data_IF_692961520349
#
_entry.id   IF_692961520349
#
_cell.length_a   1.000
_cell.length_b   1.000
_cell.length_c   1.000
_cell.angle_alpha   90.00
_cell.angle_beta   90.00
_cell.angle_gamma   90.00
#
_symmetry.space_group_name_H-M   'P 1'
#
loop_
_entity.id
_entity.type
_entity.pdbx_description
1 polymer ?
#
# COMPACT_ATOMS: atom_id res chain seq x y z
N UNK A 1 -12.75 50.59 17.51
CA UNK A 1 -11.21 50.68 17.88
C UNK A 1 -10.47 50.59 19.18
N UNK A 2 -9.99 49.49 19.44
CA UNK A 2 -9.71 49.07 20.57
C UNK A 2 -8.48 48.87 20.83
N UNK A 3 -7.33 49.59 20.99
CA UNK A 3 -6.27 50.04 21.07
C UNK A 3 -5.49 49.09 22.37
N UNK A 4 -5.09 47.70 22.48
CA UNK A 4 -4.66 47.27 23.88
C UNK A 4 -3.05 47.52 23.28
N UNK A 5 -2.56 48.21 24.63
CA UNK A 5 -1.27 48.30 24.79
C UNK A 5 -0.09 47.03 25.06
N UNK A 6 0.84 46.86 24.45
CA UNK A 6 1.80 45.60 24.80
C UNK A 6 2.68 45.89 25.73
N UNK A 7 2.86 45.34 26.94
CA UNK A 7 3.46 45.35 27.80
C UNK A 7 5.11 44.35 27.75
N UNK A 8 6.45 44.61 27.67
CA UNK A 8 7.65 44.08 27.26
C UNK A 8 7.93 43.05 28.07
N UNK A 9 7.99 41.91 28.68
CA UNK A 9 8.42 41.15 29.93
C UNK A 9 10.09 40.81 29.60
N UNK A 10 10.67 40.63 30.52
CA UNK A 10 12.37 40.58 30.06
C UNK A 10 12.74 39.31 30.07
N UNK A 11 13.48 38.67 28.82
CA UNK A 11 13.97 37.12 29.03
C UNK A 11 15.19 37.52 29.98
N UNK A 12 15.27 35.88 30.74
CA UNK A 12 16.02 35.67 31.42
C UNK A 12 16.73 34.04 31.13
N UNK A 13 18.13 33.97 30.60
CA UNK A 13 18.22 32.57 30.16
C UNK A 13 18.83 31.98 31.41
N UNK A 14 18.39 31.08 31.86
CA UNK A 14 18.76 29.81 32.81
C UNK A 14 19.06 28.37 31.69
N UNK A 15 20.74 28.07 32.05
CA UNK A 15 21.30 26.96 31.61
C UNK A 15 21.26 25.43 32.38
N UNK A 16 21.38 25.07 31.41
CA UNK A 16 21.81 23.55 31.64
C UNK A 16 21.49 22.55 31.39
N UNK A 17 21.39 21.82 29.93
CA UNK A 17 21.15 20.02 29.55
C UNK A 17 21.32 19.15 31.17
N UNK A 18 20.25 18.22 31.25
CA UNK A 18 20.18 17.14 31.44
C UNK A 18 20.08 16.12 30.34
N UNK A 19 21.04 15.27 29.84
CA UNK A 19 21.35 14.34 29.45
C UNK A 19 19.67 13.39 29.16
N UNK A 20 19.73 13.60 27.64
CA UNK A 20 18.63 13.15 26.84
C UNK A 20 19.16 11.68 25.88
N UNK A 21 20.17 10.56 27.08
CA UNK A 21 20.43 9.40 26.53
C UNK A 21 18.97 8.47 26.17
N UNK A 22 17.75 8.60 25.09
CA UNK A 22 17.53 7.38 24.44
C UNK A 22 17.51 7.77 23.16
N UNK A 23 18.45 7.44 22.60
CA UNK A 23 18.59 7.64 20.89
C UNK A 23 18.10 5.79 20.86
N UNK A 24 17.13 5.13 20.22
CA UNK A 24 16.80 4.08 19.92
C UNK A 24 15.92 3.30 20.84
N UNK A 25 14.77 3.07 19.91
CA UNK A 25 13.30 2.21 20.54
C UNK A 25 12.03 2.80 20.89
N UNK A 26 11.48 3.36 20.09
CA UNK A 26 10.08 3.93 19.76
C UNK A 26 9.72 3.92 18.60
N UNK A 27 9.75 2.69 17.45
CA UNK A 27 9.48 2.49 15.88
C UNK A 27 8.51 1.55 15.70
N UNK A 28 8.24 0.62 17.21
CA UNK A 28 7.51 -0.55 16.21
C UNK A 28 5.91 -0.61 17.01
N UNK A 29 5.60 0.53 17.72
CA UNK A 29 4.16 -0.07 17.87
C UNK A 29 3.09 0.76 17.21
N UNK A 30 3.52 1.87 16.20
CA UNK A 30 2.69 2.93 15.34
C UNK A 30 2.40 2.04 13.96
N UNK A 31 3.11 1.02 13.82
CA UNK A 31 2.86 0.40 12.24
C UNK A 31 1.48 -0.28 11.94
N UNK A 32 1.44 -1.09 13.22
CA UNK A 32 -0.54 -1.58 13.60
C UNK A 32 -1.30 -0.60 13.38
N UNK A 33 -1.14 0.38 14.31
CA UNK A 33 -2.54 1.20 14.52
C UNK A 33 -2.28 2.49 12.69
N UNK A 34 -0.97 2.56 12.36
CA UNK A 34 -1.10 3.10 10.33
C UNK A 34 -1.39 2.07 9.77
N UNK A 35 -0.91 0.98 10.10
CA UNK A 35 -1.65 -0.26 8.68
C UNK A 35 -3.31 -0.02 8.92
N UNK A 36 -3.67 -0.24 10.48
CA UNK A 36 -5.09 -0.42 10.60
C UNK A 36 -6.12 1.01 9.84
N UNK A 37 -5.29 1.87 10.06
CA UNK A 37 -5.62 3.26 9.44
C UNK A 37 -5.74 3.54 7.97
N UNK A 38 -4.42 2.60 7.59
CA UNK A 38 -5.16 2.86 6.16
C UNK A 38 -5.40 1.58 5.15
N UNK A 39 -5.82 0.46 5.57
CA UNK A 39 -6.38 -0.73 4.94
C UNK A 39 -7.38 -0.94 5.52
N UNK A 40 -8.40 -0.49 4.58
CA UNK A 40 -10.00 -0.76 4.98
C UNK A 40 -10.23 -2.06 3.96
N UNK A 41 -10.58 -2.94 4.62
CA UNK A 41 -10.98 -4.26 4.04
C UNK A 41 -11.88 -3.96 3.29
N UNK A 42 -12.03 -4.75 1.85
CA UNK A 42 -13.46 -4.40 1.11
C UNK A 42 -14.36 -5.44 1.96
N UNK A 43 -15.33 -5.20 2.44
CA UNK A 43 -16.51 -6.12 3.30
C UNK A 43 -17.46 -6.84 2.07
N UNK A 44 -17.46 -6.22 1.31
CA UNK A 44 -18.86 -5.85 0.63
C UNK A 44 -17.88 -6.60 -0.53
N UNK A 45 -19.46 -7.77 -1.46
CA UNK A 45 -18.68 -8.08 -3.11
C UNK A 45 -18.68 -6.63 -4.06
N UNK A 46 -19.63 -6.09 -4.07
CA UNK A 46 -19.29 -4.33 -4.46
C UNK A 46 -18.00 -3.89 -4.15
N UNK A 47 -17.41 -3.51 -3.01
CA UNK A 47 -16.56 -3.12 -2.79
C UNK A 47 -15.48 -3.67 -3.46
N UNK A 48 -15.45 -5.05 -3.15
CA UNK A 48 -14.58 -5.74 -4.11
C UNK A 48 -14.23 -5.67 -5.58
N UNK A 49 -15.62 -6.31 -6.02
CA UNK A 49 -15.58 -5.50 -7.75
C UNK A 49 -15.27 -4.26 -8.39
N UNK A 50 -15.16 -3.15 -7.16
CA UNK A 50 -14.76 -1.79 -7.82
C UNK A 50 -14.06 -1.55 -7.71
N UNK A 51 -13.03 -2.38 -6.33
CA UNK A 51 -11.38 -2.29 -6.18
C UNK A 51 -11.06 -2.74 -7.06
N UNK A 52 -11.25 -4.12 -7.72
CA UNK A 52 -10.72 -4.97 -8.77
C UNK A 52 -10.56 -4.22 -10.16
N UNK A 53 -12.08 -3.52 -10.45
CA UNK A 53 -12.01 -2.75 -11.42
C UNK A 53 -10.87 -2.21 -12.03
N UNK A 54 -10.58 -0.93 -10.77
CA UNK A 54 -9.84 0.35 -10.62
C UNK A 54 -8.39 -0.33 -10.49
N UNK A 55 -7.89 -0.98 -9.82
CA UNK A 55 -6.61 -1.97 -10.28
C UNK A 55 -6.45 -2.63 -11.46
N UNK A 56 -7.59 -3.22 -12.33
CA UNK A 56 -7.08 -3.66 -13.22
C UNK A 56 -6.74 -2.19 -14.33
N UNK A 57 -7.79 -1.12 -14.62
CA UNK A 57 -7.42 -0.37 -15.18
C UNK A 57 -6.26 0.45 -14.94
N UNK A 58 -5.71 0.96 -13.78
CA UNK A 58 -4.42 1.13 -13.40
C UNK A 58 -3.86 0.16 -13.58
N UNK A 59 -3.44 -1.13 -13.96
CA UNK A 59 -2.28 -2.09 -14.11
C UNK A 59 -2.49 -1.85 -15.77
N UNK A 60 -3.79 -2.06 -16.86
CA UNK A 60 -4.14 -1.93 -17.93
C UNK A 60 -3.01 -0.19 -18.63
N UNK A 61 -3.39 1.00 -17.66
CA UNK A 61 -2.59 2.12 -18.37
C UNK A 61 -0.97 1.94 -17.89
N UNK A 62 -0.21 1.02 -16.73
CA UNK A 62 0.80 0.77 -16.82
C UNK A 62 1.83 0.33 -17.78
N UNK A 63 1.21 -0.69 -18.06
CA UNK A 63 1.33 -1.80 -19.33
C UNK A 63 0.93 -1.31 -20.43
N UNK A 64 0.41 -0.59 -20.65
CA UNK A 64 0.46 0.18 -22.28
C UNK A 64 1.35 1.95 -21.94
N UNK A 65 1.82 1.91 -20.87
CA UNK A 65 2.89 2.83 -21.06
C UNK A 65 3.81 2.01 -20.95
N UNK A 66 4.14 1.00 -20.57
CA UNK A 66 5.71 0.06 -20.82
C UNK A 66 5.29 -0.25 -22.18
N UNK A 67 4.39 -0.67 -22.79
CA UNK A 67 4.42 -0.88 -24.11
C UNK A 67 4.91 0.04 -25.18
N UNK A 68 5.04 1.30 -24.92
CA UNK A 68 5.87 2.34 -25.72
C UNK A 68 7.23 2.04 -26.02
N UNK A 69 7.87 1.80 -25.13
CA UNK A 69 9.05 1.29 -25.20
C UNK A 69 9.37 0.00 -26.17
N UNK A 70 8.29 -0.87 -26.63
CA UNK A 70 8.95 -2.20 -26.76
C UNK A 70 9.24 -1.94 -28.24
N UNK A 71 9.82 -2.90 -29.40
CA UNK A 71 9.95 -2.47 -30.65
C UNK A 71 8.92 -3.73 -30.96
N UNK A 72 7.62 -4.00 -30.52
CA UNK A 72 6.69 -5.00 -30.50
C UNK A 72 5.71 -4.97 -30.20
N UNK A 73 5.76 -3.07 -30.40
CA UNK A 73 4.12 -2.18 -29.47
C UNK A 73 2.79 -2.98 -29.48
N UNK A 74 2.72 -2.93 -30.83
CA UNK A 74 1.11 -3.54 -31.17
C UNK A 74 1.25 -5.24 -30.89
N UNK A 75 2.11 -5.88 -30.76
CA UNK A 75 1.67 -7.29 -29.78
C UNK A 75 2.03 -7.22 -28.60
N UNK A 76 2.53 -6.50 -28.03
CA UNK A 76 2.15 -6.21 -26.35
C UNK A 76 1.00 -4.90 -25.90
N UNK A 77 0.41 -4.52 -26.41
CA UNK A 77 -0.78 -3.58 -26.33
C UNK A 77 -1.96 -4.64 -26.71
N UNK A 78 -1.36 -5.29 -27.28
CA UNK A 78 -2.74 -6.51 -27.88
C UNK A 78 -3.07 -7.56 -26.48
N UNK A 79 -2.02 -7.84 -26.06
CA UNK A 79 -1.29 -8.68 -24.69
C UNK A 79 -1.84 -7.97 -23.48
N UNK A 80 -1.61 -6.93 -23.34
CA UNK A 80 -2.27 -5.99 -22.37
C UNK A 80 -3.60 -5.81 -21.79
N UNK A 81 -4.39 -5.70 -23.32
CA UNK A 81 -6.13 -5.86 -23.40
C UNK A 81 -6.28 -7.03 -23.31
N UNK A 82 -6.02 -8.33 -23.68
CA UNK A 82 -6.30 -9.28 -23.61
C UNK A 82 -6.04 -9.91 -21.85
N UNK A 83 -4.87 -9.60 -21.23
CA UNK A 83 -5.01 -9.58 -19.67
C UNK A 83 -5.67 -8.67 -19.17
N UNK A 84 -5.89 -7.75 -19.33
CA UNK A 84 -7.21 -6.72 -18.89
C UNK A 84 -8.53 -7.59 -18.99
N UNK A 85 -8.72 -8.21 -20.34
CA UNK A 85 -10.24 -8.31 -20.21
C UNK A 85 -10.45 -10.09 -19.17
N UNK A 86 -9.09 -10.32 -18.90
CA UNK A 86 -8.99 -11.56 -18.12
C UNK A 86 -9.24 -11.18 -16.89
N UNK A 87 -8.62 -9.69 -16.28
CA UNK A 87 -8.78 -8.82 -14.82
C UNK A 87 -10.22 -8.68 -14.64
N UNK A 88 -11.21 -8.33 -15.86
CA UNK A 88 -12.19 -7.53 -15.92
C UNK A 88 -13.39 -9.19 -15.68
N UNK A 89 -13.39 -10.45 -16.29
CA UNK A 89 -13.84 -11.70 -15.57
C UNK A 89 -13.35 -12.29 -14.42
N UNK A 90 -12.32 -11.69 -13.59
CA UNK A 90 -12.23 -12.32 -12.49
C UNK A 90 -12.60 -11.18 -11.48
N UNK A 91 -12.69 -9.84 -11.51
CA UNK A 91 -13.50 -8.94 -11.41
C UNK A 91 -14.87 -8.98 -10.81
N UNK A 92 -15.58 -9.96 -11.92
CA UNK A 92 -17.21 -10.28 -11.99
C UNK A 92 -17.18 -11.20 -10.90
N UNK A 93 -16.16 -12.22 -11.42
CA UNK A 93 -16.35 -13.66 -10.48
C UNK A 93 -15.88 -13.31 -8.49
N UNK A 94 -14.98 -12.13 -8.31
CA UNK A 94 -15.37 -11.39 -7.13
C UNK A 94 -16.31 -11.29 -6.44
N UNK A 95 -17.10 -10.87 -7.46
CA UNK A 95 -18.71 -10.05 -7.41
C UNK A 95 -19.85 -11.64 -6.36
N UNK A 96 -19.40 -12.91 -7.16
CA UNK A 96 -20.23 -13.86 -6.85
C UNK A 96 -19.90 -15.08 -5.54
N UNK A 97 -17.87 -15.09 -5.58
CA UNK A 97 -17.33 -15.41 -5.08
C UNK A 97 -15.91 -14.97 -4.63
N UNK A 98 -16.12 -14.47 -2.82
CA UNK A 98 -14.92 -13.93 -2.29
C UNK A 98 -13.67 -14.85 -2.26
N UNK A 99 -13.82 -16.01 -2.55
CA UNK A 99 -12.53 -16.99 -2.79
C UNK A 99 -12.25 -16.88 -4.26
N UNK A 100 -12.31 -16.64 -5.01
CA UNK A 100 -12.28 -16.87 -6.73
C UNK A 100 -10.86 -16.41 -6.55
N UNK A 101 -10.55 -17.16 -7.31
CA UNK A 101 -8.90 -17.09 -7.83
C UNK A 101 -8.30 -16.84 -9.00
N UNK A 102 -7.31 -15.94 -9.86
CA UNK A 102 -7.12 -16.39 -11.24
C UNK A 102 -6.64 -17.34 -11.39
N UNK A 103 -7.50 -17.74 -12.73
CA UNK A 103 -6.87 -18.95 -13.36
C UNK A 103 -5.80 -19.02 -13.92
N UNK A 104 -5.02 -18.16 -14.22
CA UNK A 104 -3.49 -17.90 -14.18
C UNK A 104 -2.81 -16.46 -13.58
N UNK A 105 -1.93 -17.12 -12.81
CA UNK A 105 -0.55 -15.82 -12.69
C UNK A 105 0.21 -15.99 -13.56
N UNK A 106 0.09 -14.67 -14.68
CA UNK A 106 0.70 -14.63 -15.41
C UNK A 106 1.71 -13.48 -14.76
N UNK A 107 2.81 -14.71 -13.91
CA UNK A 107 4.09 -13.88 -13.56
C UNK A 107 4.50 -15.09 -12.63
N UNK A 108 4.86 -15.68 -12.77
CA UNK A 108 5.73 -16.62 -12.70
C UNK A 108 6.83 -15.84 -11.54
N UNK A 109 6.05 -15.71 -10.32
CA UNK A 109 7.47 -15.59 -8.98
C UNK A 109 7.41 -17.66 -8.87
N UNK A 110 8.34 -17.92 -9.24
CA UNK A 110 8.22 -19.72 -8.68
C UNK A 110 8.14 -19.91 -7.13
N UNK A 111 6.79 -19.87 -7.10
CA UNK A 111 6.69 -19.71 -5.57
C UNK A 111 7.21 -21.26 -4.86
N UNK A 112 8.83 -21.32 -4.44
CA UNK A 112 8.97 -22.55 -4.02
C UNK A 112 10.32 -22.14 -3.06
N UNK A 113 9.91 -21.36 -2.40
CA UNK A 113 10.32 -21.10 -0.79
C UNK A 113 9.36 -20.20 0.48
N UNK A 114 8.47 -21.39 1.16
CA UNK A 114 7.97 -20.90 2.20
C UNK A 114 9.06 -21.04 3.47
N UNK A 115 9.89 -19.57 3.73
CA UNK A 115 10.83 -19.06 4.35
C UNK A 115 10.13 -19.45 5.54
N UNK A 116 9.75 -20.42 6.65
CA UNK A 116 9.32 -20.42 8.10
C UNK A 116 9.81 -19.56 8.47
N UNK A 117 9.58 -18.56 9.27
CA UNK A 117 9.94 -17.54 10.15
C UNK A 117 10.07 -17.81 11.14
N UNK A 118 11.34 -18.60 11.90
CA UNK A 118 10.52 -19.27 13.35
C UNK A 118 11.33 -17.61 14.27
N UNK A 119 10.02 -17.40 14.79
CA UNK A 119 9.77 -16.38 15.75
C UNK A 119 10.86 -17.07 17.20
N UNK A 120 11.96 -16.97 17.67
CA UNK A 120 12.68 -17.00 18.87
C UNK A 120 12.03 -15.91 19.63
N UNK A 121 11.48 -17.07 20.82
CA UNK A 121 10.80 -16.24 21.96
C UNK A 121 11.75 -15.40 23.02
N UNK A 122 11.45 -14.37 23.68
CA UNK A 122 12.79 -14.11 24.49
C UNK A 122 13.10 -14.57 25.30
N UNK A 123 14.37 -15.17 25.99
CA UNK A 123 14.73 -15.73 26.83
C UNK A 123 13.96 -14.98 28.20
N UNK A 124 13.80 -15.95 29.31
CA UNK A 124 13.19 -15.00 30.84
C UNK A 124 14.58 -14.88 31.30
#
# INVERSE_FOLDING_TARGET
MHTRRIRPFPIAPVVLTALLTVAGGAGAQNFEAELERGSHPDTTPEQRYRTAIREAGGALKLALAACREEAERKRCERQARAAYKDDMAYARELRRDPDARPTSIRGGIESTEVTTIRVIPPSR
#
